data_IF_070725759111
#
_entry.id   IF_070725759111
#
_cell.length_a   1.000
_cell.length_b   1.000
_cell.length_c   1.000
_cell.angle_alpha   90.00
_cell.angle_beta   90.00
_cell.angle_gamma   90.00
#
_symmetry.space_group_name_H-M   'P 1'
#
loop_
_entity.id
_entity.type
_entity.pdbx_description
1 polymer ?
#
# COMPACT_ATOMS: atom_id res chain seq x y z
N UNK A 1 -30.11 -8.48 9.60
CA UNK A 1 -29.94 -8.43 7.77
C UNK A 1 -29.57 -9.13 7.24
N UNK A 2 -29.58 -9.64 5.95
CA UNK A 2 -29.14 -10.04 5.02
C UNK A 2 -28.61 -9.79 4.01
N UNK A 3 -27.25 -10.30 4.11
CA UNK A 3 -25.80 -8.94 2.64
C UNK A 3 -26.73 -8.96 1.43
N UNK A 4 -27.02 -9.63 0.94
CA UNK A 4 -28.02 -9.10 -0.47
C UNK A 4 -28.85 -7.84 -0.08
N UNK A 5 -29.87 -8.05 0.61
CA UNK A 5 -30.27 -7.03 0.90
C UNK A 5 -29.54 -6.08 1.29
N UNK A 6 -29.00 -5.76 1.82
CA UNK A 6 -28.00 -4.38 2.47
C UNK A 6 -27.03 -4.06 1.55
N UNK A 7 -26.51 -4.99 0.98
CA UNK A 7 -26.12 -4.50 -0.57
C UNK A 7 -26.80 -3.80 -1.56
N UNK A 8 -28.28 -4.23 -1.65
CA UNK A 8 -29.18 -3.56 -2.78
C UNK A 8 -29.79 -2.10 -2.05
N UNK A 9 -29.65 -2.03 -0.78
CA UNK A 9 -30.07 -0.76 -0.15
C UNK A 9 -28.81 -0.07 -0.55
N UNK A 10 -27.71 -0.22 -0.30
CA UNK A 10 -26.47 0.34 -0.14
C UNK A 10 -25.79 0.95 -1.75
N UNK A 11 -26.82 0.05 -2.64
CA UNK A 11 -26.46 0.40 -4.12
C UNK A 11 -27.11 2.10 -4.52
N UNK A 12 -28.88 2.08 -4.30
CA UNK A 12 -29.24 3.05 -4.11
C UNK A 12 -29.10 4.35 -3.34
N UNK A 13 -28.69 3.80 -2.19
CA UNK A 13 -28.39 5.14 -1.57
C UNK A 13 -27.05 5.80 -2.06
N UNK A 14 -25.98 4.63 -2.24
CA UNK A 14 -24.66 5.01 -3.73
C UNK A 14 -25.20 6.26 -4.37
N UNK A 15 -26.14 5.61 -5.48
CA UNK A 15 -26.48 6.33 -6.35
C UNK A 15 -27.20 7.84 -6.34
N UNK A 16 -27.73 7.19 -5.17
CA UNK A 16 -28.39 9.27 -4.65
C UNK A 16 -27.42 9.65 -4.34
N UNK A 17 -26.82 9.50 -3.22
CA UNK A 17 -25.36 10.10 -2.99
C UNK A 17 -24.26 10.93 -4.36
N UNK A 18 -24.06 10.07 -5.03
CA UNK A 18 -23.43 10.18 -6.10
C UNK A 18 -24.56 11.38 -7.33
N UNK A 19 -25.33 11.01 -7.18
CA UNK A 19 -26.53 11.69 -8.19
C UNK A 19 -26.39 13.60 -7.53
N UNK A 20 -26.66 13.47 -6.48
CA UNK A 20 -27.15 14.57 -6.01
C UNK A 20 -25.00 15.50 -5.52
N UNK A 21 -23.46 14.90 -5.59
CA UNK A 21 -22.91 15.29 -5.74
C UNK A 21 -22.37 15.57 -3.90
N UNK A 22 -22.87 14.77 -2.71
CA UNK A 22 -22.68 14.72 -1.66
C UNK A 22 -21.78 14.15 -1.03
N UNK A 23 -20.45 14.43 -0.13
CA UNK A 23 -19.79 13.12 -0.01
C UNK A 23 -19.85 12.87 1.43
N UNK A 24 -21.16 11.34 1.07
CA UNK A 24 -21.70 11.00 2.61
C UNK A 24 -21.64 9.44 2.21
N UNK A 25 -21.49 8.59 2.92
CA UNK A 25 -21.45 6.93 3.57
C UNK A 25 -22.88 6.20 3.27
N UNK A 26 -23.28 5.61 2.47
CA UNK A 26 -24.56 4.67 2.93
C UNK A 26 -24.87 4.57 4.58
N UNK A 27 -26.15 4.77 4.72
CA UNK A 27 -26.69 5.02 5.91
C UNK A 27 -27.01 3.33 6.22
N UNK A 28 -27.24 3.01 5.56
CA UNK A 28 -27.31 1.24 5.43
C UNK A 28 -26.45 0.39 6.30
N UNK A 29 -25.10 0.88 6.04
CA UNK A 29 -23.92 0.37 6.96
C UNK A 29 -24.43 0.92 8.71
N UNK A 30 -24.51 1.66 8.61
CA UNK A 30 -24.83 1.65 10.01
C UNK A 30 -26.21 0.77 10.95
N UNK A 31 -27.14 0.97 10.22
CA UNK A 31 -28.55 0.55 10.80
C UNK A 31 -27.93 -1.81 10.54
N UNK A 32 -26.87 -1.76 9.74
CA UNK A 32 -26.67 -3.12 9.47
C UNK A 32 -25.45 -3.15 10.42
N UNK A 33 -24.75 -2.51 11.33
CA UNK A 33 -23.98 -2.94 12.04
C UNK A 33 -24.65 -3.04 13.90
N UNK A 34 -25.40 -1.90 13.70
CA UNK A 34 -26.44 -2.22 14.66
C UNK A 34 -27.51 -3.43 15.49
N UNK A 35 -27.97 -4.10 14.06
CA UNK A 35 -28.19 -5.35 14.09
C UNK A 35 -27.78 -6.25 13.55
N UNK A 36 -26.62 -6.35 13.10
CA UNK A 36 -25.12 -7.24 12.94
C UNK A 36 -24.81 -8.23 14.06
N UNK A 37 -25.12 -9.27 13.84
CA UNK A 37 -24.26 -10.19 15.06
C UNK A 37 -23.45 -11.51 14.80
N UNK A 38 -23.09 -12.40 13.62
CA UNK A 38 -22.45 -12.67 13.01
C UNK A 38 -22.81 -13.19 11.76
N UNK A 39 -21.35 -13.43 10.74
CA UNK A 39 -21.54 -14.08 9.68
C UNK A 39 -22.00 -15.69 9.55
N UNK A 40 -22.49 -15.67 8.83
CA UNK A 40 -23.43 -17.17 8.15
C UNK A 40 -21.98 -17.27 7.22
N UNK A 41 -21.71 -18.78 6.83
CA UNK A 41 -21.29 -19.63 5.89
C UNK A 41 -20.87 -18.95 4.12
N UNK A 42 -22.40 -18.84 4.07
CA UNK A 42 -23.07 -18.12 2.88
C UNK A 42 -23.19 -16.46 2.62
N UNK A 43 -22.91 -16.14 3.70
CA UNK A 43 -22.62 -14.27 3.73
C UNK A 43 -21.10 -14.46 3.35
N UNK A 44 -19.93 -15.22 3.96
CA UNK A 44 -18.81 -15.39 3.69
C UNK A 44 -18.08 -15.58 2.45
N UNK A 45 -19.45 -16.32 1.43
CA UNK A 45 -19.10 -16.78 0.39
C UNK A 45 -19.49 -15.58 -0.79
N UNK A 46 -20.53 -15.45 -0.24
CA UNK A 46 -20.94 -14.03 -1.02
C UNK A 46 -20.46 -12.90 -0.79
N UNK A 47 -19.67 -12.50 -0.07
CA UNK A 47 -18.52 -11.75 0.28
C UNK A 47 -17.34 -11.63 -0.38
N UNK A 48 -17.18 -13.02 -0.20
CA UNK A 48 -15.75 -13.42 -1.03
C UNK A 48 -16.16 -13.23 -2.84
N UNK A 49 -16.94 -13.68 -2.69
CA UNK A 49 -17.36 -13.53 -4.52
C UNK A 49 -17.31 -12.03 -5.02
N UNK A 50 -18.36 -10.90 -3.98
CA UNK A 50 -18.21 -9.43 -4.10
C UNK A 50 -16.91 -8.98 -4.33
N UNK A 51 -16.01 -9.31 -4.01
CA UNK A 51 -14.55 -8.92 -3.65
C UNK A 51 -14.00 -9.15 -5.20
N UNK A 52 -14.02 -10.27 -6.25
CA UNK A 52 -13.78 -10.31 -7.38
C UNK A 52 -14.15 -9.48 -8.42
N UNK A 53 -15.49 -8.73 -7.84
CA UNK A 53 -16.42 -7.81 -8.77
C UNK A 53 -15.41 -6.62 -8.61
N UNK A 54 -15.23 -5.82 -9.84
CA UNK A 54 -15.25 -4.14 -9.49
C UNK A 54 -16.12 -3.34 -9.23
N UNK A 55 -17.20 -3.89 -9.01
CA UNK A 55 -18.50 -2.73 -8.24
C UNK A 55 -18.49 -3.54 -6.66
N UNK A 56 -19.08 -4.71 -6.49
CA UNK A 56 -19.22 -4.56 -5.82
C UNK A 56 -18.22 -4.86 -4.40
N UNK A 57 -17.27 -4.92 -4.94
CA UNK A 57 -15.85 -5.25 -3.73
C UNK A 57 -15.44 -3.72 -2.67
N UNK A 58 -16.11 -3.14 -3.35
CA UNK A 58 -16.34 -1.76 -2.22
C UNK A 58 -17.12 -1.57 -1.21
N UNK A 59 -18.43 -1.97 -1.75
CA UNK A 59 -19.49 -2.74 -0.55
C UNK A 59 -19.18 -3.71 0.63
N UNK A 60 -17.94 -4.49 0.04
CA UNK A 60 -17.38 -5.04 1.19
C UNK A 60 -16.12 -4.89 2.01
N UNK A 61 -15.72 -3.53 1.41
CA UNK A 61 -14.42 -3.15 1.97
C UNK A 61 -15.15 -1.71 2.89
N UNK A 62 -16.14 -1.58 2.83
CA UNK A 62 -17.09 -0.32 2.65
C UNK A 62 -17.76 -0.71 4.34
N UNK A 63 -18.35 -2.57 4.01
CA UNK A 63 -18.99 -2.65 5.54
C UNK A 63 -18.04 -3.20 6.43
N UNK A 64 -16.52 -4.04 6.09
CA UNK A 64 -16.07 -4.31 6.86
C UNK A 64 -15.00 -3.21 7.78
N UNK A 65 -14.97 -2.35 6.86
CA UNK A 65 -14.46 -0.84 7.88
C UNK A 65 -15.34 -0.19 9.14
N UNK A 66 -17.23 -0.83 8.67
CA UNK A 66 -17.90 -0.54 9.92
C UNK A 66 -17.80 -1.63 10.88
N UNK A 67 -17.22 -2.29 10.74
CA UNK A 67 -17.67 -3.44 11.74
C UNK A 67 -16.60 -3.82 12.83
N UNK A 68 -16.81 -3.93 14.48
CA UNK A 68 -15.17 -4.24 14.87
C UNK A 68 -14.32 -5.28 14.62
N UNK A 69 -14.84 -6.25 14.59
CA UNK A 69 -14.44 -7.72 13.77
C UNK A 69 -14.51 -8.31 12.85
N UNK A 70 -14.25 -9.17 12.04
CA UNK A 70 -15.05 -9.90 10.77
C UNK A 70 -14.14 -11.46 10.99
N UNK A 71 -14.84 -11.92 10.06
CA UNK A 71 -14.13 -13.82 9.81
C UNK A 71 -12.59 -13.51 9.32
N UNK A 72 -11.68 -14.16 9.51
CA UNK A 72 -10.03 -14.85 9.14
C UNK A 72 -10.70 -15.01 7.91
N UNK A 73 -11.39 -15.64 6.98
CA UNK A 73 -12.11 -16.26 6.02
C UNK A 73 -11.92 -15.20 4.98
N UNK A 74 -12.00 -13.93 5.59
CA UNK A 74 -12.10 -12.64 4.57
C UNK A 74 -11.18 -12.06 4.29
N UNK A 75 -10.21 -12.15 5.27
CA UNK A 75 -8.90 -11.31 5.15
C UNK A 75 -8.00 -11.84 4.00
N UNK A 76 -7.31 -12.91 3.23
CA UNK A 76 -7.16 -13.08 1.85
C UNK A 76 -7.96 -12.49 1.28
N UNK A 77 -8.94 -13.04 0.96
CA UNK A 77 -9.80 -12.29 -0.36
C UNK A 77 -9.86 -10.35 -0.41
N UNK A 78 -9.67 -9.78 0.62
CA UNK A 78 -9.66 -8.52 1.23
C UNK A 78 -7.99 -8.16 0.54
N UNK A 79 -7.14 -9.17 0.86
CA UNK A 79 -5.55 -8.57 0.26
C UNK A 79 -5.65 -8.55 -1.02
N UNK A 80 -6.19 -9.78 -1.78
CA UNK A 80 -6.37 -10.24 -3.24
C UNK A 80 -6.91 -8.78 -3.67
N UNK A 81 -8.12 -8.31 -3.39
CA UNK A 81 -8.81 -7.37 -3.49
C UNK A 81 -7.51 -5.44 -3.77
N UNK A 82 -7.19 -5.81 -2.75
CA UNK A 82 -6.54 -4.41 -2.62
C UNK A 82 -4.99 -4.79 -3.82
N UNK A 83 -4.55 -5.91 -3.99
CA UNK A 83 -3.33 -6.03 -4.96
C UNK A 83 -4.12 -6.08 -6.05
N UNK A 84 -4.89 -6.27 -6.58
CA UNK A 84 -5.50 -6.58 -7.73
C UNK A 84 -6.30 -4.72 -8.49
N UNK A 85 -6.38 -4.42 -7.19
CA UNK A 85 -6.57 -2.51 -7.32
C UNK A 85 -5.60 -1.90 -8.12
N UNK A 86 -5.75 -1.36 -9.20
CA UNK A 86 -5.29 -0.23 -9.65
C UNK A 86 -4.77 1.11 -9.04
N UNK A 87 -5.88 1.55 -8.87
CA UNK A 87 -5.52 2.79 -8.01
C UNK A 87 -4.75 2.67 -6.80
N UNK A 88 -3.09 2.98 -6.65
CA UNK A 88 -2.69 2.65 -5.18
C UNK A 88 -3.56 3.34 -4.12
N UNK A 89 -4.49 4.94 -4.33
CA UNK A 89 -4.91 5.07 -3.40
C UNK A 89 -6.75 4.56 -2.98
N UNK A 90 -7.00 4.22 -3.43
CA UNK A 90 -8.40 3.37 -3.27
C UNK A 90 -7.83 1.97 -2.77
N UNK A 91 -7.01 0.93 -2.84
CA UNK A 91 -6.27 -0.37 -2.38
C UNK A 91 -6.37 0.23 -0.74
N UNK A 92 -6.22 0.88 -0.17
CA UNK A 92 -6.11 1.68 1.18
C UNK A 92 -7.23 0.97 2.07
N UNK A 93 -8.68 0.91 1.09
CA UNK A 93 -10.16 0.63 1.74
C UNK A 93 -10.12 -1.09 1.93
N UNK A 94 -9.38 -1.65 1.48
CA UNK A 94 -9.15 -2.88 1.43
C UNK A 94 -8.44 -3.37 2.48
N UNK A 95 -6.87 -2.68 2.71
CA UNK A 95 -5.84 -2.94 4.11
C UNK A 95 -6.34 -2.18 5.45
N UNK A 96 -6.69 -1.37 5.55
CA UNK A 96 -7.31 -0.44 6.58
C UNK A 96 -7.72 -1.33 7.50
N UNK A 97 -9.37 -2.07 6.99
CA UNK A 97 -9.96 -3.15 7.69
C UNK A 97 -9.45 -4.17 8.46
N UNK A 98 -8.27 -4.85 7.18
CA UNK A 98 -7.41 -5.71 8.06
C UNK A 98 -7.03 -5.72 9.47
N UNK A 99 -5.79 -4.37 8.93
CA UNK A 99 -4.90 -4.08 9.78
C UNK A 99 -5.36 -4.00 11.15
N UNK A 100 -6.76 -3.12 11.20
CA UNK A 100 -7.58 -3.13 12.24
C UNK A 100 -7.48 -3.96 13.33
N UNK A 101 -8.17 -5.32 12.16
CA UNK A 101 -8.97 -6.62 12.94
C UNK A 101 -7.60 -7.64 13.12
N UNK A 102 -6.57 -7.51 12.13
CA UNK A 102 -5.86 -8.78 12.40
C UNK A 102 -4.70 -8.27 12.95
N UNK A 103 -3.93 -6.45 12.47
CA UNK A 103 -2.77 -6.51 12.88
C UNK A 103 -1.81 -6.26 11.33
N UNK A 104 -0.92 -5.83 11.34
CA UNK A 104 0.16 -5.29 10.09
C UNK A 104 0.87 -6.62 9.93
N UNK A 105 1.31 -7.58 10.74
CA UNK A 105 2.19 -8.77 10.65
C UNK A 105 1.60 -9.48 9.77
N UNK A 106 0.09 -10.27 9.78
CA UNK A 106 -0.27 -10.87 8.97
C UNK A 106 -1.03 -10.73 8.18
N UNK A 107 -1.26 -9.32 7.45
CA UNK A 107 -1.42 -9.13 6.44
C UNK A 107 0.20 -8.77 5.46
N UNK A 108 1.44 -8.32 6.19
CA UNK A 108 2.73 -8.29 5.66
C UNK A 108 2.89 -9.71 5.05
N UNK A 109 2.35 -10.73 6.14
CA UNK A 109 2.93 -12.02 5.60
C UNK A 109 2.28 -12.40 4.10
N UNK A 110 0.85 -12.00 3.94
CA UNK A 110 0.08 -12.23 2.92
C UNK A 110 1.07 -11.87 1.52
N UNK A 111 1.07 -10.59 1.86
CA UNK A 111 1.18 -9.60 0.82
C UNK A 111 2.88 -10.14 0.37
N UNK A 112 3.84 -10.55 1.46
CA UNK A 112 4.90 -11.17 0.75
C UNK A 112 4.89 -12.96 0.05
N UNK A 113 4.00 -13.36 0.05
CA UNK A 113 3.27 -14.56 -0.14
C UNK A 113 3.26 -14.18 -1.53
N UNK A 114 2.13 -13.55 -1.66
CA UNK A 114 1.59 -13.06 -3.18
C UNK A 114 2.75 -12.15 -3.93
N UNK A 115 3.61 -11.68 -3.37
CA UNK A 115 4.88 -10.90 -4.10
C UNK A 115 5.81 -11.70 -4.31
N UNK A 116 6.09 -12.89 -3.60
CA UNK A 116 7.30 -14.23 -4.27
C UNK A 116 6.35 -15.14 -5.41
N UNK A 117 5.44 -14.95 -5.05
CA UNK A 117 4.58 -15.57 -5.91
C UNK A 117 3.71 -15.91 -7.16
N UNK A 118 3.18 -14.24 -7.11
CA UNK A 118 2.73 -13.61 -8.08
C UNK A 118 3.28 -13.44 -9.34
N UNK A 119 2.64 -13.15 -10.37
CA UNK A 119 3.45 -12.56 -11.35
C UNK A 119 3.23 -11.20 -11.81
N UNK A 120 3.97 -10.76 -12.39
CA UNK A 120 4.30 -9.47 -12.31
C UNK A 120 3.32 -8.62 -12.03
N UNK A 121 2.04 -8.45 -12.66
CA UNK A 121 1.01 -7.70 -12.16
C UNK A 121 0.86 -7.53 -10.79
N UNK A 122 0.42 -8.89 -9.99
CA UNK A 122 0.66 -8.98 -8.65
C UNK A 122 1.52 -8.67 -7.80
N UNK A 123 2.97 -8.46 -8.14
CA UNK A 123 3.96 -8.18 -7.84
C UNK A 123 3.56 -6.92 -7.62
N UNK A 124 3.88 -5.89 -8.87
CA UNK A 124 2.94 -3.74 -8.61
C UNK A 124 2.33 -3.85 -7.69
N UNK A 125 1.34 -4.92 -7.33
CA UNK A 125 -0.04 -4.25 -6.89
C UNK A 125 0.31 -4.75 -5.59
N UNK A 126 0.95 -5.63 -4.94
CA UNK A 126 2.19 -5.89 -3.75
C UNK A 126 2.49 -4.70 -3.48
N UNK A 127 3.30 -3.98 -4.19
CA UNK A 127 4.56 -2.86 -3.89
C UNK A 127 3.45 -1.22 -3.98
N UNK A 128 2.31 -1.39 -4.51
CA UNK A 128 1.43 -0.42 -4.07
C UNK A 128 0.67 -1.08 -2.75
N UNK A 129 0.56 -1.59 -2.22
CA UNK A 129 -0.40 -1.97 -1.25
C UNK A 129 0.72 -2.47 0.13
N UNK A 130 1.83 -2.68 0.11
CA UNK A 130 2.74 -2.34 1.37
C UNK A 130 3.12 -0.50 1.81
N UNK A 131 2.52 0.25 1.08
CA UNK A 131 2.71 1.69 1.59
C UNK A 131 1.62 1.78 2.64
N UNK A 132 0.41 1.07 2.66
CA UNK A 132 -0.58 0.52 3.60
C UNK A 132 -0.43 -0.21 5.05
N UNK A 133 0.67 -0.96 4.81
CA UNK A 133 0.70 -2.10 5.57
C UNK A 133 1.88 -1.59 6.95
N UNK A 134 2.97 -0.20 6.68
CA UNK A 134 3.94 0.08 7.23
C UNK A 134 3.70 0.78 8.98
N UNK A 135 2.50 0.99 9.25
CA UNK A 135 2.63 1.55 10.47
C UNK A 135 1.58 0.82 11.53
N UNK A 136 2.74 0.30 12.98
CA UNK A 136 1.98 0.23 14.05
C UNK A 136 2.74 1.22 15.11
N UNK A 137 3.94 0.83 15.13
CA UNK A 137 4.53 2.07 15.82
C UNK A 137 5.60 2.80 15.24
N UNK A 138 5.58 3.88 15.58
CA UNK A 138 6.57 5.24 14.81
C UNK A 138 6.42 6.28 16.27
N UNK A 139 7.65 7.13 15.77
CA UNK A 139 7.90 8.30 16.15
C UNK A 139 7.69 9.40 15.91
N UNK A 140 7.05 10.48 16.42
CA UNK A 140 6.25 11.87 16.00
C UNK A 140 7.70 12.73 16.45
N UNK A 141 7.75 13.44 15.71
CA UNK A 141 8.75 14.88 16.08
C UNK A 141 7.97 15.84 16.46
N UNK A 142 7.67 16.07 17.73
CA UNK A 142 6.71 17.74 17.97
C UNK A 142 7.83 18.47 18.52
N UNK A 143 7.34 20.05 18.12
CA UNK A 143 8.38 21.62 18.17
C UNK A 143 7.21 21.65 19.03
N UNK A 144 7.73 22.11 20.35
CA UNK A 144 6.91 23.05 21.54
C UNK A 144 8.25 24.32 21.73
N UNK A 145 7.71 25.58 20.75
CA UNK A 145 8.40 27.03 20.86
C UNK A 145 9.49 26.42 20.37
N UNK A 146 10.89 26.53 21.05
CA UNK A 146 12.36 26.67 20.30
C UNK A 146 12.93 25.17 20.53
N UNK A 147 11.54 24.10 21.68
CA UNK A 147 12.36 22.68 21.53
C UNK A 147 11.76 21.41 20.51
N UNK A 148 12.28 20.72 20.24
CA UNK A 148 12.33 19.58 19.32
C UNK A 148 12.33 18.66 20.19
N UNK A 149 11.10 17.56 20.36
CA UNK A 149 11.57 16.44 21.07
C UNK A 149 10.85 15.16 20.17
N UNK A 150 10.83 13.77 20.38
CA UNK A 150 10.53 12.76 19.33
C UNK A 150 9.43 12.15 20.94
N UNK A 151 8.35 12.20 20.52
CA UNK A 151 7.34 10.72 21.14
C UNK A 151 7.27 9.16 20.52
N UNK A 152 6.99 8.48 21.11
CA UNK A 152 7.16 7.20 21.05
C UNK A 152 6.12 6.39 21.19
N UNK A 153 5.31 5.94 20.06
CA UNK A 153 4.17 5.42 20.22
C UNK A 153 3.40 4.37 19.34
N UNK A 154 2.42 4.22 18.79
CA UNK A 154 1.51 3.45 17.93
C UNK A 154 0.05 4.25 17.66
N UNK A 155 -0.37 3.63 16.66
CA UNK A 155 -1.45 3.68 15.55
C UNK A 155 -2.60 3.07 16.66
N UNK A 156 -3.47 3.69 16.82
CA UNK A 156 -4.81 3.02 17.39
C UNK A 156 -5.79 3.43 16.41
N UNK A 157 -6.70 2.37 16.71
CA UNK A 157 -8.07 2.68 15.91
C UNK A 157 -9.39 2.42 16.87
N UNK A 158 -10.18 3.78 16.33
CA UNK A 158 -11.77 4.06 17.12
C UNK A 158 -12.58 4.66 16.22
N UNK A 159 -13.59 4.21 16.92
CA UNK A 159 -14.83 4.25 15.77
C UNK A 159 -15.14 5.97 16.09
N UNK A 160 -15.31 6.77 15.30
CA UNK A 160 -15.96 7.65 15.03
C UNK A 160 -17.02 7.80 14.65
N UNK A 161 -18.39 8.68 15.60
CA UNK A 161 -19.39 8.70 15.57
C UNK A 161 -19.53 9.54 14.58
N UNK A 162 -18.80 10.77 14.58
CA UNK A 162 -19.62 11.54 12.97
C UNK A 162 -19.02 11.57 11.88
N UNK A 163 -17.78 10.71 11.90
CA UNK A 163 -17.29 10.37 10.40
C UNK A 163 -17.97 8.95 9.89
N UNK A 164 -18.80 7.81 10.98
CA UNK A 164 -19.30 6.71 11.02
C UNK A 164 -18.18 6.16 10.13
N UNK A 165 -16.84 5.69 10.76
CA UNK A 165 -15.86 5.30 10.58
C UNK A 165 -15.13 4.86 11.70
N UNK A 166 -13.93 3.94 11.24
CA UNK A 166 -12.88 3.74 12.33
C UNK A 166 -11.60 5.03 11.69
N UNK A 167 -11.14 5.86 12.53
CA UNK A 167 -9.59 6.51 12.39
C UNK A 167 -8.93 6.51 13.02
N UNK A 168 -7.96 6.51 12.91
CA UNK A 168 -6.19 6.36 13.26
C UNK A 168 -5.76 7.27 13.65
N UNK A 169 -5.66 6.85 15.01
CA UNK A 169 -4.99 8.21 16.28
C UNK A 169 -3.46 7.65 16.62
N UNK A 170 -2.26 8.64 16.97
CA UNK A 170 -1.09 8.13 17.07
C UNK A 170 -1.33 8.64 19.07
N UNK A 171 -1.35 7.15 19.58
CA UNK A 171 -0.64 7.49 20.74
C UNK A 171 0.33 6.97 21.52
N UNK A 172 0.87 8.22 22.02
CA UNK A 172 2.28 7.49 22.74
C UNK A 172 2.03 6.61 23.78
N UNK A 173 2.74 5.53 23.49
CA UNK A 173 3.39 4.34 24.54
C UNK A 173 4.97 3.66 24.17
N UNK A 174 5.50 3.91 25.13
CA UNK A 174 6.54 3.65 25.13
C UNK A 174 6.91 2.13 25.20
N UNK A 175 6.03 1.81 26.05
CA UNK A 175 6.36 0.12 26.42
C UNK A 175 5.57 -0.70 24.82
N UNK A 176 4.28 -0.19 24.51
CA UNK A 176 4.01 -0.94 23.28
C UNK A 176 5.30 -0.66 22.06
N UNK A 177 5.36 0.69 21.94
CA UNK A 177 7.11 0.92 21.44
C UNK A 177 8.01 0.00 21.23
N UNK A 178 8.59 -0.24 22.20
CA UNK A 178 9.79 -1.07 22.51
C UNK A 178 9.40 -2.57 21.93
N UNK A 179 8.02 -2.86 22.55
CA UNK A 179 7.89 -4.53 21.96
C UNK A 179 7.40 -4.63 20.39
N UNK A 180 7.16 -3.97 20.07
CA UNK A 180 6.36 -3.67 18.43
C UNK A 180 7.85 -3.38 17.72
N UNK A 181 8.20 -2.45 18.02
CA UNK A 181 9.72 -1.81 17.02
C UNK A 181 10.60 -2.75 16.46
N UNK A 182 10.90 -4.19 17.10
CA UNK A 182 11.55 -4.80 16.53
C UNK A 182 11.23 -5.74 15.43
N UNK A 183 9.68 -6.77 15.53
CA UNK A 183 9.09 -7.37 14.93
C UNK A 183 8.98 -6.34 13.85
N UNK A 184 8.28 -5.18 13.86
CA UNK A 184 8.03 -3.66 12.97
C UNK A 184 9.58 -3.96 11.77
N UNK A 185 10.28 -3.86 12.16
CA UNK A 185 11.90 -4.04 11.68
C UNK A 185 12.27 -4.99 10.92
N UNK A 186 11.68 -6.50 11.70
CA UNK A 186 12.29 -7.63 11.15
C UNK A 186 11.26 -8.11 9.36
N UNK A 187 10.05 -7.22 9.83
CA UNK A 187 9.16 -7.35 8.84
C UNK A 187 9.75 -6.25 7.46
N UNK A 188 10.11 -5.39 8.10
CA UNK A 188 10.46 -4.16 7.09
C UNK A 188 11.99 -4.82 6.44
N UNK A 189 12.73 -5.73 7.29
CA UNK A 189 14.25 -6.23 6.37
C UNK A 189 13.82 -7.63 5.35
N UNK A 190 12.78 -8.15 5.90
CA UNK A 190 12.18 -9.34 4.96
C UNK A 190 11.65 -8.59 3.77
N UNK A 191 10.97 -7.71 4.06
CA UNK A 191 10.34 -6.92 2.81
C UNK A 191 11.34 -6.77 1.68
N UNK A 192 12.25 -5.72 2.09
CA UNK A 192 13.43 -4.62 1.47
C UNK A 192 14.30 -5.76 0.87
N UNK A 193 14.36 -7.20 1.58
CA UNK A 193 15.55 -8.17 0.83
C UNK A 193 14.24 -8.97 0.05
N UNK A 194 13.38 -9.58 -0.08
CA UNK A 194 12.09 -9.92 -1.07
C UNK A 194 12.47 -9.06 -2.46
N UNK A 195 12.24 -7.62 -2.05
CA UNK A 195 12.53 -6.66 -3.42
C UNK A 195 13.77 -6.65 -3.88
N UNK A 196 14.70 -6.76 -2.98
CA UNK A 196 15.95 -6.53 -3.40
C UNK A 196 16.88 -7.98 -4.34
N UNK A 197 15.73 -9.14 -3.60
CA UNK A 197 16.20 -10.43 -4.18
C UNK A 197 15.55 -10.47 -5.63
N UNK A 198 14.41 -9.61 -5.80
CA UNK A 198 13.45 -9.83 -7.54
C UNK A 198 13.95 -8.76 -7.85
N UNK A 199 14.28 -7.62 -7.75
CA UNK A 199 14.66 -6.54 -8.27
C UNK A 199 16.59 -6.92 -9.34
N UNK A 200 16.91 -7.90 -8.69
CA UNK A 200 18.44 -8.84 -9.61
C UNK A 200 17.72 -9.91 -9.91
N UNK A 201 16.94 -10.79 -9.79
CA UNK A 201 17.15 -11.70 -10.78
C UNK A 201 15.61 -11.38 -11.83
N UNK A 202 14.73 -10.96 -11.65
CA UNK A 202 13.99 -9.99 -12.98
C UNK A 202 14.67 -9.45 -13.86
N UNK A 203 14.15 -9.57 -15.53
CA UNK A 203 14.75 -9.38 -16.51
C UNK A 203 13.75 -8.45 -16.64
N UNK A 204 12.24 -8.00 -16.38
CA UNK A 204 11.46 -7.44 -16.71
C UNK A 204 11.40 -5.87 -16.70
N UNK A 205 11.25 -4.84 -17.46
CA UNK A 205 12.27 -3.38 -17.04
C UNK A 205 11.17 -2.36 -15.62
N UNK A 206 9.59 -2.55 -16.69
CA UNK A 206 8.69 -1.78 -15.66
C UNK A 206 8.52 -2.92 -14.15
N UNK A 207 8.76 -4.17 -13.99
CA UNK A 207 8.94 -4.57 -12.86
C UNK A 207 10.11 -4.01 -11.52
N UNK A 208 11.29 -3.91 -12.38
CA UNK A 208 12.45 -3.32 -11.82
C UNK A 208 12.64 -2.22 -11.47
N UNK A 209 11.41 -0.94 -12.43
CA UNK A 209 11.61 0.29 -12.20
C UNK A 209 10.38 0.41 -11.19
N UNK A 210 9.67 -0.37 -11.07
CA UNK A 210 8.60 -0.05 -10.05
C UNK A 210 8.92 -0.70 -8.66
N UNK A 211 9.90 -1.64 -8.43
CA UNK A 211 10.50 -1.91 -7.23
C UNK A 211 11.39 -1.08 -6.67
N UNK A 212 12.55 -0.32 -7.76
CA UNK A 212 13.15 0.93 -7.27
C UNK A 212 12.78 1.94 -7.20
N UNK A 213 11.50 2.31 -6.75
CA UNK A 213 10.72 3.12 -6.47
C UNK A 213 10.88 3.09 -5.19
N UNK A 214 10.00 1.74 -4.65
CA UNK A 214 10.06 1.79 -2.88
C UNK A 214 10.83 1.06 -2.46
N UNK A 215 12.07 0.60 -3.04
CA UNK A 215 13.32 0.60 -1.93
C UNK A 215 13.73 1.68 -1.87
N UNK A 216 14.87 2.09 -0.29
CA UNK A 216 15.41 3.16 0.01
C UNK A 216 16.49 3.69 -1.08
N UNK A 217 16.37 5.18 -1.26
CA UNK A 217 17.17 5.78 -2.10
C UNK A 217 18.11 6.16 -1.73
N UNK A 218 18.98 5.81 -0.26
CA UNK A 218 19.81 6.52 0.45
C UNK A 218 20.78 5.26 1.15
N UNK A 219 21.77 4.91 1.65
CA UNK A 219 22.42 3.75 2.27
C UNK A 219 21.78 3.79 3.51
N UNK A 220 22.06 4.99 4.05
CA UNK A 220 21.42 4.82 5.69
C UNK A 220 19.72 5.20 5.59
N UNK A 221 19.07 4.86 4.82
CA UNK A 221 17.67 4.59 5.00
C UNK A 221 17.70 2.95 4.94
N UNK A 222 18.60 2.01 4.52
CA UNK A 222 18.58 0.39 4.75
C UNK A 222 18.65 0.14 5.88
N UNK A 223 17.92 -0.96 6.46
CA UNK A 223 18.64 -2.36 7.40
C UNK A 223 20.38 -2.67 7.27
N UNK A 224 21.38 -2.49 8.57
CA UNK A 224 22.55 -2.76 8.67
C UNK A 224 22.64 -4.05 7.68
N UNK A 225 22.09 -5.23 8.09
CA UNK A 225 21.75 -6.05 7.83
C UNK A 225 21.59 -6.13 5.92
N UNK A 226 21.23 -5.29 5.36
CA UNK A 226 21.17 -5.40 3.77
C UNK A 226 21.80 -3.68 3.57
N UNK A 227 22.44 -3.82 4.25
CA UNK A 227 23.45 -2.20 3.45
C UNK A 227 24.64 -2.82 2.70
N UNK A 228 25.74 -4.22 2.15
CA UNK A 228 25.77 -4.18 1.61
C UNK A 228 25.08 -4.17 -0.29
N UNK A 229 24.21 -5.14 0.11
CA UNK A 229 23.29 -4.92 -1.42
C UNK A 229 22.29 -3.98 -1.30
N UNK A 230 21.88 -3.32 -0.82
CA UNK A 230 21.88 -1.36 -0.76
C UNK A 230 23.06 -0.94 -1.81
N UNK A 231 24.03 -0.97 -1.33
CA UNK A 231 24.96 -0.12 -1.88
C UNK A 231 24.74 -0.78 -3.48
N UNK A 232 25.27 -1.91 -3.72
CA UNK A 232 25.03 -2.96 -4.99
C UNK A 232 24.02 -2.44 -5.81
N UNK A 233 22.78 -1.89 -4.89
CA UNK A 233 21.28 -1.93 -5.62
C UNK A 233 21.91 -0.44 -5.95
N UNK A 234 22.04 0.55 -5.24
CA UNK A 234 22.50 2.22 -5.21
C UNK A 234 23.31 2.06 -6.51
N UNK A 235 24.64 1.58 -6.78
CA UNK A 235 25.76 1.93 -7.71
C UNK A 235 24.80 1.06 -8.99
N UNK A 236 24.18 0.22 -8.93
CA UNK A 236 24.09 -0.77 -10.14
C UNK A 236 22.31 -0.04 -10.82
N UNK A 237 21.71 0.08 -10.18
CA UNK A 237 20.80 0.40 -10.50
C UNK A 237 20.36 1.51 -12.02
N UNK A 238 21.07 2.39 -11.83
CA UNK A 238 21.58 3.25 -13.51
C UNK A 238 22.18 2.37 -14.23
N UNK A 239 23.13 1.75 -14.08
CA UNK A 239 23.80 0.43 -14.62
C UNK A 239 23.13 -0.36 -14.93
N UNK A 240 21.89 -0.72 -14.59
CA UNK A 240 21.00 -1.94 -15.59
C UNK A 240 19.68 -0.89 -15.86
N UNK A 241 19.71 0.41 -16.80
CA UNK A 241 19.01 0.60 -17.14
C UNK A 241 17.57 0.96 -16.65
N UNK A 242 17.68 0.82 -15.19
CA UNK A 242 16.56 1.45 -14.77
C UNK A 242 16.16 3.01 -14.98
N UNK A 243 15.17 3.15 -15.60
CA UNK A 243 14.86 4.82 -15.37
C UNK A 243 14.74 5.58 -14.16
N UNK A 244 15.10 6.77 -14.45
CA UNK A 244 14.67 7.67 -12.85
C UNK A 244 13.18 8.36 -12.99
N UNK A 245 12.61 8.00 -13.52
CA UNK A 245 11.14 8.66 -14.14
C UNK A 245 9.96 7.72 -15.02
N UNK A 246 9.08 8.39 -14.98
CA UNK A 246 8.05 7.31 -16.25
C UNK A 246 8.20 7.74 -17.38
N UNK A 247 8.53 8.93 -17.54
CA UNK A 247 8.54 9.22 -18.60
C UNK A 247 10.08 8.57 -20.04
N UNK A 248 11.07 8.55 -18.94
CA UNK A 248 12.51 7.40 -19.21
C UNK A 248 11.71 6.22 -19.68
N UNK A 249 10.97 5.46 -18.59
CA UNK A 249 10.67 3.93 -18.52
C UNK A 249 9.72 4.46 -19.82
N UNK A 250 8.52 5.08 -20.42
CA UNK A 250 7.89 5.22 -21.82
C UNK A 250 8.53 4.73 -22.92
N UNK A 251 9.98 5.55 -22.73
CA UNK A 251 10.83 5.50 -23.87
C UNK A 251 11.73 4.70 -23.91
N UNK A 252 11.81 3.66 -23.16
CA UNK A 252 12.68 2.61 -23.11
C UNK A 252 11.96 0.86 -23.32
N UNK A 253 10.82 1.38 -23.25
CA UNK A 253 9.59 0.01 -22.62
C UNK A 253 10.20 -1.00 -23.99
N UNK A 254 9.86 -0.25 -25.32
CA UNK A 254 9.71 -1.11 -26.26
C UNK A 254 11.24 -1.61 -26.90
N UNK A 255 11.89 -1.01 -26.26
CA UNK A 255 13.85 -1.80 -26.24
C UNK A 255 13.92 -2.59 -26.08
N UNK A 256 13.83 -3.97 -26.81
CA UNK A 256 14.45 -5.26 -26.34
C UNK A 256 15.80 -5.42 -26.14
N UNK A 257 16.63 -4.53 -26.80
CA UNK A 257 18.07 -4.57 -26.28
C UNK A 257 18.51 -3.96 -25.32
N UNK A 258 19.10 -4.14 -23.90
CA UNK A 258 19.58 -3.58 -22.86
C UNK A 258 20.91 -2.92 -22.77
N UNK A 259 21.38 -3.19 -23.95
CA UNK A 259 22.68 -2.37 -24.60
C UNK A 259 22.22 -1.17 -24.90
N UNK A 260 21.13 -0.85 -25.71
CA UNK A 260 20.09 -0.10 -26.65
C UNK A 260 19.77 1.16 -25.28
N UNK A 261 18.65 0.32 -24.55
CA UNK A 261 18.38 1.41 -23.22
C UNK A 261 19.40 2.21 -22.59
N UNK A 262 20.17 1.57 -22.16
CA UNK A 262 21.62 1.89 -21.51
C UNK A 262 22.53 3.15 -22.14
N UNK A 263 22.33 3.26 -23.62
CA UNK A 263 23.26 3.49 -23.98
C UNK A 263 21.67 5.05 -24.03
N UNK A 264 20.59 4.98 -24.39
CA UNK A 264 19.86 6.10 -24.99
C UNK A 264 19.87 6.52 -23.92
N UNK A 265 19.50 6.21 -22.39
CA UNK A 265 19.08 6.69 -21.00
C UNK A 265 20.38 7.41 -20.47
N UNK A 266 22.27 7.13 -20.75
CA UNK A 266 23.14 7.76 -20.61
C UNK A 266 23.01 8.90 -21.47
N UNK A 267 22.82 9.10 -23.00
CA UNK A 267 22.57 10.03 -23.28
C UNK A 267 21.68 11.29 -23.34
N UNK A 268 20.69 11.01 -23.11
CA UNK A 268 19.98 12.00 -21.96
C UNK A 268 19.90 12.52 -21.14
N UNK A 269 20.67 11.65 -20.20
CA UNK A 269 21.34 12.03 -18.76
C UNK A 269 22.27 13.13 -19.10
N UNK A 270 23.41 12.92 -19.75
CA UNK A 270 24.57 14.19 -20.38
C UNK A 270 23.88 15.33 -20.90
N UNK A 271 22.49 15.63 -21.23
CA UNK A 271 22.03 16.45 -22.27
C UNK A 271 21.57 16.99 -21.06
N UNK A 272 20.49 16.92 -20.39
CA UNK A 272 19.69 16.79 -19.15
C UNK A 272 20.64 17.79 -18.11
N UNK A 273 21.58 17.15 -17.74
CA UNK A 273 22.47 17.69 -16.77
C UNK A 273 23.56 18.98 -17.53
N UNK A 274 23.65 19.24 -18.46
CA UNK A 274 24.01 19.93 -19.39
C UNK A 274 23.30 21.06 -20.02
N UNK A 275 21.90 21.48 -18.66
CA UNK A 275 21.31 22.07 -19.40
C UNK A 275 20.70 23.64 -18.55
N UNK A 276 21.74 24.06 -17.69
CA UNK A 276 21.80 24.98 -16.77
C UNK A 276 22.84 25.82 -18.03
N UNK A 277 22.40 26.38 -19.07
CA UNK A 277 23.11 27.48 -19.79
C UNK A 277 21.88 28.66 -19.78
N UNK A 278 21.64 29.43 -18.76
CA UNK A 278 21.03 30.75 -19.03
C UNK A 278 21.69 30.96 -20.01
N UNK A 279 20.47 31.31 -21.46
CA UNK A 279 20.30 31.96 -22.68
C UNK A 279 20.13 33.11 -22.08
N UNK A 280 21.28 34.20 -22.14
CA UNK A 280 21.80 35.90 -22.18
C UNK A 280 20.64 36.19 -23.39
N UNK A 281 19.57 36.17 -23.42
CA UNK A 281 18.65 37.43 -23.97
C UNK A 281 19.69 38.22 -24.54
N UNK A 282 20.34 38.22 -25.90
CA UNK A 282 21.01 39.62 -26.40
C UNK A 282 19.61 40.18 -27.04
#
# INVERSE_FOLDING_TARGET
MDILHTFELYQLQLEDINANGYWSRPQVLRAFREQFRHFTAEDISTLTTFLTDNRKKWFVADLLNHLDTFPVDLLKPMIYAAVDEPDPGSNKEFIKPCRRVFGYLEIHHILLEIFREGDKARKIGVLKAFYWTNQTVYTLTVSEGNNRYELKGYDTFFWDIDFKSFEEEFKEDAEVYRKERPRQRAAYIEQLNAMLSEFFSTSDLELKYQIALYLPQKIEDFPEELSEQGHIFLRNKSKQGVPNNIAELDEVRNIKSYFLRNVLLRIKRAFTKGGNITLKQR
#
